data_IF_658233629711
#
_entry.id   IF_658233629711
#
_cell.length_a   1.000
_cell.length_b   1.000
_cell.length_c   1.000
_cell.angle_alpha   90.00
_cell.angle_beta   90.00
_cell.angle_gamma   90.00
#
_symmetry.space_group_name_H-M   'P 1'
#
loop_
_entity.id
_entity.type
_entity.pdbx_description
1 polymer ?
#
# COMPACT_ATOMS: atom_id res chain seq x y z
N UNK A 1 -20.52 -27.21 -1.26
CA UNK A 1 -19.74 -26.19 -2.47
C UNK A 1 -20.34 -24.98 -2.24
N UNK A 2 -19.61 -23.76 -1.94
CA UNK A 2 -19.51 -22.85 -1.39
C UNK A 2 -20.00 -22.17 -3.30
N UNK A 3 -21.47 -21.13 -2.98
CA UNK A 3 -22.05 -21.02 -4.12
C UNK A 3 -21.44 -19.19 -4.77
N UNK A 4 -20.51 -19.37 -5.64
CA UNK A 4 -19.93 -17.76 -6.04
C UNK A 4 -21.06 -16.87 -6.28
N UNK A 5 -21.02 -15.86 -5.79
CA UNK A 5 -21.51 -14.59 -5.75
C UNK A 5 -20.87 -14.06 -6.40
N UNK A 6 -21.70 -13.95 -8.12
CA UNK A 6 -20.82 -13.56 -9.24
C UNK A 6 -21.28 -11.72 -8.88
N UNK A 7 -22.08 -11.45 -8.66
CA UNK A 7 -22.20 -10.02 -8.16
C UNK A 7 -21.43 -9.28 -7.60
N UNK A 8 -20.96 -10.19 -6.35
CA UNK A 8 -19.70 -9.66 -5.84
C UNK A 8 -18.69 -9.96 -6.09
N UNK A 9 -18.19 -10.83 -6.91
CA UNK A 9 -17.17 -10.91 -7.03
C UNK A 9 -16.96 -9.64 -8.58
N UNK A 10 -17.61 -9.79 -9.32
CA UNK A 10 -17.72 -8.25 -10.41
C UNK A 10 -17.91 -7.06 -9.69
N UNK A 11 -18.39 -6.51 -8.84
CA UNK A 11 -18.30 -5.48 -7.89
C UNK A 11 -17.13 -5.27 -7.52
N UNK A 12 -16.11 -6.48 -6.59
CA UNK A 12 -15.33 -6.03 -6.09
C UNK A 12 -13.68 -5.70 -7.59
N UNK A 13 -14.03 -6.70 -8.66
CA UNK A 13 -13.42 -5.93 -9.87
C UNK A 13 -13.05 -4.74 -10.15
N UNK A 14 -14.76 -4.48 -10.03
CA UNK A 14 -15.23 -2.85 -10.84
C UNK A 14 -14.62 -1.97 -9.88
N UNK A 15 -14.55 -1.83 -8.52
CA UNK A 15 -14.27 -1.26 -7.42
C UNK A 15 -12.12 -1.13 -7.56
N UNK A 16 -12.27 -2.28 -7.77
CA UNK A 16 -10.34 -2.52 -7.86
C UNK A 16 -10.09 -1.71 -8.98
N UNK A 17 -10.50 -1.84 -10.32
CA UNK A 17 -10.25 -0.95 -11.54
C UNK A 17 -10.17 0.55 -11.28
N UNK A 18 -11.47 0.67 -11.02
CA UNK A 18 -11.34 2.47 -10.39
C UNK A 18 -10.86 2.81 -9.58
N UNK A 19 -10.43 2.01 -8.63
CA UNK A 19 -9.92 2.49 -7.44
C UNK A 19 -8.03 3.18 -7.96
N UNK A 20 -7.53 2.77 -8.82
CA UNK A 20 -6.33 2.72 -8.74
C UNK A 20 -6.03 4.04 -10.15
N UNK A 21 -6.76 4.16 -11.01
CA UNK A 21 -6.87 5.32 -11.69
C UNK A 21 -7.05 6.60 -11.11
N UNK A 22 -8.33 6.32 -9.88
CA UNK A 22 -8.89 7.82 -9.46
C UNK A 22 -7.73 8.53 -8.60
N UNK A 23 -7.45 7.20 -7.73
CA UNK A 23 -6.19 7.75 -6.98
C UNK A 23 -4.90 8.09 -7.78
N UNK A 24 -4.57 7.44 -8.92
CA UNK A 24 -3.50 8.12 -9.24
C UNK A 24 -3.54 9.38 -10.08
N UNK A 25 -5.08 9.74 -10.50
CA UNK A 25 -5.63 11.25 -11.22
C UNK A 25 -5.29 11.97 -10.00
N UNK A 26 -5.88 11.59 -9.33
CA UNK A 26 -5.98 12.38 -7.53
C UNK A 26 -4.47 13.04 -7.00
N UNK A 27 -3.72 12.08 -6.83
CA UNK A 27 -1.99 12.33 -6.78
C UNK A 27 -1.13 13.11 -7.93
N UNK A 28 -1.62 12.72 -9.28
CA UNK A 28 -1.42 13.66 -10.48
C UNK A 28 -1.67 15.19 -10.20
N UNK A 29 -2.64 15.51 -10.04
CA UNK A 29 -3.09 17.02 -9.88
C UNK A 29 -2.63 17.46 -8.38
N UNK A 30 -2.97 16.85 -7.20
CA UNK A 30 -1.72 16.98 -5.99
C UNK A 30 -0.48 17.86 -6.53
N UNK A 31 0.14 16.78 -7.28
CA UNK A 31 1.89 17.14 -7.71
C UNK A 31 2.30 18.16 -8.62
N UNK A 32 0.85 18.53 -8.88
CA UNK A 32 1.54 19.58 -10.28
C UNK A 32 0.92 20.65 -9.30
N UNK A 33 0.13 20.78 -8.68
CA UNK A 33 -0.05 21.90 -7.68
C UNK A 33 0.34 22.04 -6.59
N UNK A 34 1.48 21.44 -6.64
CA UNK A 34 2.54 22.03 -5.39
C UNK A 34 4.07 21.49 -5.26
N UNK A 35 4.72 22.58 -4.68
CA UNK A 35 6.12 22.19 -4.96
C UNK A 35 6.97 22.69 -3.96
N UNK A 36 8.26 22.60 -3.94
CA UNK A 36 9.28 22.46 -2.65
C UNK A 36 8.52 21.46 -1.41
N UNK A 37 8.40 22.29 -0.49
CA UNK A 37 8.00 22.27 1.14
C UNK A 37 6.82 21.99 0.97
N UNK A 38 6.01 22.62 0.22
CA UNK A 38 4.12 22.27 0.16
C UNK A 38 3.96 20.90 -0.17
N UNK A 39 4.52 20.19 -0.84
CA UNK A 39 4.53 18.67 -1.33
C UNK A 39 5.48 17.62 -0.05
N UNK A 40 5.87 18.08 0.89
CA UNK A 40 6.05 17.26 1.94
C UNK A 40 4.76 17.53 2.70
N UNK A 41 4.70 18.50 3.23
CA UNK A 41 3.26 18.53 4.01
C UNK A 41 1.62 18.21 3.30
N UNK A 42 1.71 18.02 1.43
CA UNK A 42 0.77 17.75 0.81
C UNK A 42 0.86 15.78 0.89
N UNK A 43 2.17 15.76 0.82
CA UNK A 43 2.31 13.47 0.80
C UNK A 43 2.06 13.38 2.71
N UNK A 44 2.56 13.77 3.56
CA UNK A 44 2.58 13.24 5.18
C UNK A 44 0.87 13.90 5.64
N UNK A 45 -0.38 14.62 5.20
CA UNK A 45 -1.31 15.16 5.03
C UNK A 45 -2.01 13.90 4.57
N UNK A 46 -1.91 13.44 2.92
CA UNK A 46 -2.41 13.00 2.37
C UNK A 46 -2.26 11.32 3.30
N UNK A 47 -0.83 10.76 3.30
CA UNK A 47 -0.63 9.60 4.26
C UNK A 47 -1.33 9.69 5.86
N UNK A 48 -1.03 10.45 6.20
CA UNK A 48 -1.84 10.63 7.83
C UNK A 48 -3.87 10.50 7.59
N UNK A 49 -4.39 11.27 6.43
CA UNK A 49 -5.42 10.51 6.51
C UNK A 49 -5.85 9.42 5.94
N UNK A 50 -4.83 8.64 5.08
CA UNK A 50 -4.85 7.17 4.86
C UNK A 50 -5.11 6.46 6.03
N UNK A 51 -3.83 6.77 7.17
CA UNK A 51 -3.81 5.89 8.61
C UNK A 51 -5.16 5.90 9.29
N UNK A 52 -5.71 7.30 8.82
CA UNK A 52 -7.07 7.78 9.86
C UNK A 52 -8.29 6.66 9.24
N UNK A 53 -8.62 6.63 8.18
CA UNK A 53 -9.35 5.60 7.43
C UNK A 53 -8.98 4.25 8.07
N UNK A 54 -7.72 3.84 7.71
CA UNK A 54 -7.92 2.38 8.29
C UNK A 54 -8.26 2.37 9.81
N UNK A 55 -7.73 3.41 10.83
CA UNK A 55 -8.07 3.17 11.89
C UNK A 55 -9.78 3.40 12.72
N UNK A 56 -10.54 4.23 11.60
CA UNK A 56 -11.71 4.34 11.37
C UNK A 56 -12.41 2.90 10.71
N UNK A 57 -11.75 2.37 10.00
CA UNK A 57 -12.18 1.03 9.62
C UNK A 57 -12.44 0.07 10.55
N UNK A 58 -11.37 -0.12 11.80
CA UNK A 58 -11.35 -0.76 12.99
C UNK A 58 -12.56 -0.50 13.67
N UNK A 59 -13.74 0.74 13.94
CA UNK A 59 -14.51 1.01 14.97
C UNK A 59 -15.80 1.01 13.74
N UNK A 60 -15.73 0.93 12.36
CA UNK A 60 -16.97 0.65 12.10
C UNK A 60 -17.58 -0.85 11.66
N UNK A 61 -18.93 -0.63 11.77
CA UNK A 61 -19.51 -1.58 11.65
C UNK A 61 -19.77 -2.41 9.91
N UNK A 62 -19.64 -3.84 9.51
CA UNK A 62 -19.47 -4.23 8.68
C UNK A 62 -18.61 -4.71 7.16
N UNK A 63 -18.11 -5.73 7.29
CA UNK A 63 -17.08 -6.41 6.65
C UNK A 63 -17.15 -5.70 4.57
N UNK A 64 -17.93 -4.64 3.98
CA UNK A 64 -17.62 -4.52 3.01
C UNK A 64 -17.16 -2.86 3.88
N UNK A 65 -17.53 -2.34 4.28
CA UNK A 65 -17.00 -0.77 4.88
C UNK A 65 -16.09 -1.31 5.59
N UNK A 66 -15.36 -2.26 6.25
CA UNK A 66 -14.00 -2.29 6.70
C UNK A 66 -13.15 -2.45 5.75
N UNK A 67 -13.30 -2.89 4.70
CA UNK A 67 -12.46 -3.54 3.24
C UNK A 67 -12.69 -2.60 2.49
N UNK A 68 -13.64 -1.25 1.99
CA UNK A 68 -13.13 -0.14 1.68
C UNK A 68 -12.70 0.27 2.07
N UNK A 69 -12.73 1.15 3.51
CA UNK A 69 -11.97 1.73 4.38
C UNK A 69 -10.50 1.24 4.55
N UNK A 70 -10.26 0.30 4.43
CA UNK A 70 -8.90 -0.27 4.71
C UNK A 70 -8.32 -0.24 3.09
N UNK A 71 -9.05 -0.40 1.82
CA UNK A 71 -8.81 -0.36 0.61
C UNK A 71 -7.62 1.02 0.33
N UNK A 72 -9.11 1.84 0.56
CA UNK A 72 -8.58 3.32 -0.11
C UNK A 72 -7.53 4.32 1.49
N UNK A 73 -7.63 3.68 2.48
CA UNK A 73 -6.76 4.09 3.34
C UNK A 73 -5.56 3.64 2.83
N UNK A 74 -5.20 2.56 2.53
CA UNK A 74 -3.69 1.85 1.92
C UNK A 74 -3.47 2.64 0.84
N UNK A 75 -4.27 3.13 -0.23
CA UNK A 75 -4.24 3.90 -1.45
C UNK A 75 -3.47 5.41 -1.27
N UNK A 76 -4.25 6.26 -0.33
CA UNK A 76 -4.06 7.18 0.51
C UNK A 76 -3.02 7.17 0.83
N UNK A 77 -2.27 6.47 1.88
CA UNK A 77 -1.02 6.35 2.51
C UNK A 77 0.04 5.75 1.77
N UNK A 78 -0.09 4.67 0.67
CA UNK A 78 1.06 4.64 -0.43
C UNK A 78 1.10 5.75 -1.20
N UNK A 79 0.14 6.75 -1.51
CA UNK A 79 0.17 7.65 -2.45
C UNK A 79 1.51 9.11 -1.89
N UNK A 80 0.01 9.06 -0.23
CA UNK A 80 0.95 10.44 0.23
C UNK A 80 2.60 9.60 0.92
N UNK A 81 2.55 9.24 2.01
CA UNK A 81 3.79 8.46 2.52
C UNK A 81 4.93 8.17 1.80
N UNK A 82 4.03 7.65 0.72
CA UNK A 82 5.49 6.80 0.13
C UNK A 82 5.76 7.49 -1.45
N UNK A 83 4.84 7.76 -2.31
CA UNK A 83 5.02 8.54 -3.55
C UNK A 83 5.13 9.97 -3.78
N UNK A 84 4.78 10.58 -2.67
CA UNK A 84 5.03 12.11 -2.63
C UNK A 84 6.55 12.30 -1.72
N UNK A 85 6.14 11.74 -0.81
CA UNK A 85 7.73 11.65 -0.11
C UNK A 85 9.13 11.66 -0.84
N UNK A 86 8.96 10.41 -1.88
CA UNK A 86 10.17 9.71 -3.02
C UNK A 86 10.41 11.06 -3.33
N UNK A 87 9.26 11.58 -4.24
CA UNK A 87 9.50 12.79 -5.05
C UNK A 87 10.25 14.01 -4.31
N UNK A 88 9.82 14.50 -3.49
CA UNK A 88 10.20 15.64 -2.75
C UNK A 88 11.42 15.01 -2.07
N UNK A 89 12.02 13.86 -1.51
CA UNK A 89 13.19 13.63 -1.62
C UNK A 89 14.46 13.64 -2.69
N UNK A 90 13.50 13.32 -3.63
CA UNK A 90 14.59 13.22 -4.93
C UNK A 90 15.05 14.83 -5.42
N UNK A 91 13.74 15.54 -5.16
CA UNK A 91 14.18 16.97 -5.68
C UNK A 91 15.10 17.45 -4.48
N UNK A 92 15.30 17.24 -3.32
CA UNK A 92 15.47 17.47 -2.07
C UNK A 92 17.06 17.09 -2.56
N UNK A 93 17.48 16.35 -2.90
CA UNK A 93 18.72 15.09 -3.00
C UNK A 93 19.43 15.45 -4.64
N UNK A 94 18.37 16.68 -5.06
CA UNK A 94 18.94 17.14 -6.42
C UNK A 94 19.17 15.60 -7.82
N UNK A 95 18.23 14.63 -7.67
CA UNK A 95 18.19 13.82 -7.79
C UNK A 95 17.66 13.66 -9.21
N UNK A 96 18.44 13.60 -10.47
CA UNK A 96 18.05 14.04 -11.77
C UNK A 96 17.00 12.94 -12.70
N UNK A 97 16.50 12.94 -13.41
CA UNK A 97 15.44 11.79 -14.54
C UNK A 97 16.83 11.02 -15.36
N UNK A 98 16.70 10.36 -15.60
CA UNK A 98 17.50 9.22 -16.47
C UNK A 98 16.70 9.46 -17.58
N UNK A 99 17.41 10.40 -18.92
CA UNK A 99 16.90 10.29 -20.10
C UNK A 99 17.92 9.33 -20.85
N UNK A 100 17.32 8.70 -21.91
CA UNK A 100 17.32 8.19 -23.00
C UNK A 100 18.87 9.31 -23.80
N UNK A 101 19.43 8.08 -24.35
CA UNK A 101 21.00 9.00 -24.81
C UNK A 101 20.23 9.40 -26.37
N UNK A 102 19.71 8.70 -26.87
CA UNK A 102 19.73 9.00 -28.39
C UNK A 102 18.24 10.27 -28.57
N UNK A 103 16.99 9.88 -27.55
CA UNK A 103 15.99 10.57 -27.89
C UNK A 103 15.08 11.45 -26.83
N UNK A 104 16.50 11.30 -26.00
CA UNK A 104 15.88 12.18 -24.79
C UNK A 104 14.73 12.51 -24.06
N UNK A 105 14.20 11.46 -24.03
CA UNK A 105 13.09 10.90 -23.38
C UNK A 105 13.48 10.31 -22.29
N UNK A 106 12.33 10.98 -20.88
CA UNK A 106 12.57 10.40 -19.88
C UNK A 106 11.87 9.16 -19.81
N UNK A 107 13.13 7.99 -19.22
CA UNK A 107 13.16 6.99 -19.24
C UNK A 107 13.04 6.48 -17.53
N UNK A 108 13.04 7.21 -16.70
CA UNK A 108 12.91 7.32 -15.49
C UNK A 108 13.24 8.45 -14.51
N UNK A 109 12.17 8.22 -13.71
CA UNK A 109 11.79 9.83 -13.04
C UNK A 109 12.67 9.77 -11.91
N UNK A 110 12.35 10.61 -11.08
CA UNK A 110 13.71 11.31 -10.26
C UNK A 110 13.31 10.09 -8.89
N UNK A 111 12.06 9.92 -8.84
CA UNK A 111 11.54 9.32 -7.22
C UNK A 111 11.92 7.62 -7.89
N UNK A 112 11.43 7.32 -8.66
CA UNK A 112 11.36 5.48 -9.17
C UNK A 112 12.96 5.18 -8.64
N UNK A 113 14.05 6.19 -8.94
CA UNK A 113 16.09 5.86 -8.58
C UNK A 113 16.12 5.83 -7.15
N UNK A 114 15.39 6.46 -6.24
CA UNK A 114 15.70 6.54 -4.94
C UNK A 114 14.93 4.82 -4.20
N UNK A 115 13.65 4.09 -5.20
CA UNK A 115 13.14 2.93 -4.80
C UNK A 115 14.36 1.51 -4.67
N UNK A 116 15.40 1.47 -5.08
CA UNK A 116 16.73 0.53 -4.74
C UNK A 116 16.78 0.61 -3.34
N UNK A 117 17.23 2.09 -3.16
CA UNK A 117 17.83 2.22 -2.14
C UNK A 117 16.50 1.73 -0.80
N UNK A 118 15.32 1.66 -1.00
CA UNK A 118 14.57 0.88 0.46
C UNK A 118 14.51 -0.24 -0.10
N UNK A 119 14.43 -0.64 -0.84
CA UNK A 119 14.03 -1.98 -1.40
C UNK A 119 14.54 -3.46 0.08
N UNK A 120 15.71 -3.12 0.99
CA UNK A 120 16.13 -3.83 1.82
C UNK A 120 14.89 -3.71 2.63
N UNK A 121 14.33 -2.27 3.22
CA UNK A 121 13.33 -1.98 4.15
C UNK A 121 12.37 -3.03 3.81
N UNK A 122 11.51 -2.82 2.51
CA UNK A 122 10.38 -3.28 2.28
C UNK A 122 10.44 -4.70 2.17
N UNK A 123 11.59 -5.27 1.64
CA UNK A 123 11.95 -6.84 2.05
C UNK A 123 11.90 -7.04 3.39
N UNK A 124 12.09 -6.35 4.23
CA UNK A 124 12.31 -6.71 5.75
C UNK A 124 10.83 -6.62 6.35
N UNK A 125 10.24 -5.56 5.44
CA UNK A 125 8.48 -5.45 5.72
C UNK A 125 7.96 -6.51 5.74
N UNK A 126 7.72 -7.19 4.06
CA UNK A 126 7.27 -8.44 4.02
C UNK A 126 7.74 -9.52 4.44
N UNK A 127 9.00 -9.58 4.93
CA UNK A 127 9.42 -10.80 5.34
C UNK A 127 8.38 -11.11 7.16
N UNK A 128 8.77 -9.75 7.64
CA UNK A 128 7.97 -9.55 9.35
C UNK A 128 6.04 -9.93 8.78
N UNK A 129 5.55 -9.12 7.80
CA UNK A 129 4.27 -9.72 7.40
C UNK A 129 4.24 -11.15 6.88
N UNK A 130 4.79 -11.69 6.32
CA UNK A 130 4.65 -12.80 5.77
C UNK A 130 5.20 -13.59 7.38
N UNK A 131 5.61 -14.08 8.07
CA UNK A 131 6.02 -14.86 9.05
C UNK A 131 5.66 -14.44 10.42
N UNK A 132 5.53 -13.26 10.41
CA UNK A 132 4.90 -13.01 11.95
C UNK A 132 3.17 -12.76 12.00
N UNK A 133 2.73 -12.49 10.98
CA UNK A 133 0.91 -12.90 10.83
C UNK A 133 0.52 -13.79 10.05
N UNK A 134 -0.54 -14.39 10.65
CA UNK A 134 -1.71 -15.25 9.77
C UNK A 134 -2.32 -14.88 8.70
N UNK A 135 -1.92 -15.32 8.03
CA UNK A 135 -2.85 -14.79 6.38
C UNK A 135 -3.80 -16.17 6.41
N UNK A 136 -4.86 -15.46 5.55
CA UNK A 136 -5.75 -16.30 5.26
C UNK A 136 -5.57 -17.30 3.96
N UNK A 137 -4.28 -17.16 3.58
CA UNK A 137 -3.57 -17.25 1.97
C UNK A 137 -3.20 -18.77 2.72
N UNK A 138 -3.59 -19.91 1.76
CA UNK A 138 -3.06 -21.50 2.00
C UNK A 138 -1.55 -21.40 1.59
N UNK A 139 -1.31 -20.80 0.69
CA UNK A 139 0.38 -20.90 -0.09
C UNK A 139 1.34 -20.11 0.85
N UNK A 140 0.36 -18.70 1.33
CA UNK A 140 1.75 -18.34 2.71
C UNK A 140 1.54 -19.51 3.81
N UNK A 141 0.20 -20.05 4.41
CA UNK A 141 0.47 -20.88 5.69
C UNK A 141 1.60 -21.94 5.46
N UNK A 142 1.53 -22.73 3.89
CA UNK A 142 2.29 -23.87 3.40
C UNK A 142 3.89 -22.96 4.03
N UNK A 143 4.15 -21.91 3.09
CA UNK A 143 5.53 -21.56 3.28
C UNK A 143 5.79 -21.49 5.09
N UNK A 144 5.01 -20.51 5.67
CA UNK A 144 4.75 -20.75 7.45
C UNK A 144 5.16 -22.08 8.02
N UNK A 145 5.06 -22.86 7.53
CA UNK A 145 4.98 -24.26 8.05
C UNK A 145 6.26 -24.99 7.77
N UNK A 146 6.50 -24.51 6.00
CA UNK A 146 8.09 -25.17 6.07
C UNK A 146 9.02 -24.75 6.83
N UNK A 147 8.91 -23.40 6.90
CA UNK A 147 10.08 -22.81 7.84
C UNK A 147 10.17 -22.53 9.12
N UNK A 148 8.83 -22.83 9.64
CA UNK A 148 8.97 -22.91 11.39
C UNK A 148 8.16 -24.10 11.94
N UNK A 149 8.00 -25.48 10.78
CA UNK A 149 7.46 -26.75 11.51
C UNK A 149 6.27 -26.64 12.10
N UNK A 150 5.56 -27.88 12.73
CA UNK A 150 4.14 -27.53 13.08
C UNK A 150 4.17 -27.16 14.49
N UNK A 151 5.28 -27.15 15.30
CA UNK A 151 4.82 -26.11 16.28
C UNK A 151 5.08 -24.74 16.98
N UNK A 152 4.64 -24.29 15.97
CA UNK A 152 4.27 -22.87 15.95
C UNK A 152 3.49 -22.75 17.14
N UNK A 153 4.21 -22.37 18.65
CA UNK A 153 3.50 -22.17 19.82
C UNK A 153 2.37 -20.58 18.78
N UNK A 154 0.99 -20.42 18.68
CA UNK A 154 0.06 -19.12 18.33
C UNK A 154 0.80 -17.95 18.96
N UNK A 155 2.01 -17.27 18.25
CA UNK A 155 1.93 -16.19 18.07
C UNK A 155 0.71 -15.31 18.25
N UNK A 156 0.13 -14.83 19.63
CA UNK A 156 -1.11 -14.29 19.64
C UNK A 156 -1.29 -13.38 19.19
N UNK A 157 -1.63 -13.35 17.64
CA UNK A 157 -1.53 -11.63 17.05
C UNK A 157 -2.87 -11.36 17.52
N UNK A 158 -2.79 -10.16 18.13
CA UNK A 158 -4.02 -9.44 18.50
C UNK A 158 -5.21 -9.44 17.57
N UNK A 159 -5.85 -9.36 18.02
CA UNK A 159 -7.48 -9.36 17.23
C UNK A 159 -7.26 -7.94 16.43
N UNK A 160 -6.64 -6.73 17.01
CA UNK A 160 -6.47 -5.60 15.72
C UNK A 160 -5.45 -5.92 14.63
N UNK A 161 -4.72 -6.91 14.64
CA UNK A 161 -3.75 -6.96 13.26
C UNK A 161 -4.66 -8.14 12.25
N UNK A 162 -5.96 -8.48 12.57
CA UNK A 162 -6.50 -9.64 12.07
C UNK A 162 -7.72 -8.85 11.71
N UNK A 163 -8.36 -7.91 11.96
CA UNK A 163 -9.31 -7.15 11.42
C UNK A 163 -8.94 -6.28 10.08
N UNK A 164 -10.32 -6.58 9.71
CA UNK A 164 -10.35 -6.40 7.55
C UNK A 164 -9.39 -5.28 7.42
N UNK A 165 -9.71 -4.27 7.95
CA UNK A 165 -9.48 -2.62 7.57
C UNK A 165 -7.84 -2.93 7.97
N UNK A 166 -7.06 -3.45 8.70
CA UNK A 166 -6.01 -4.02 8.84
C UNK A 166 -5.33 -4.30 7.78
N UNK A 167 -5.86 -5.83 7.41
CA UNK A 167 -5.47 -6.87 6.92
C UNK A 167 -5.88 -5.98 5.19
N UNK A 168 -6.62 -5.47 4.69
CA UNK A 168 -6.93 -4.98 3.32
C UNK A 168 -5.61 -3.69 3.27
N UNK A 169 -5.13 -2.83 4.32
CA UNK A 169 -4.24 -2.04 4.31
C UNK A 169 -3.26 -2.97 3.77
N UNK A 170 -2.88 -3.74 4.56
CA UNK A 170 -1.53 -4.60 4.29
C UNK A 170 -1.16 -5.00 2.70
N UNK A 171 -2.64 -5.66 2.46
CA UNK A 171 -2.29 -6.24 1.01
C UNK A 171 -2.46 -5.25 -0.64
N UNK A 172 -2.46 -3.63 0.34
CA UNK A 172 -2.36 -3.07 -0.53
C UNK A 172 -0.79 -2.36 -0.69
N UNK A 173 0.00 -2.27 0.40
CA UNK A 173 1.30 -1.63 0.86
C UNK A 173 2.18 -2.46 0.66
N UNK A 174 1.72 -3.91 0.63
CA UNK A 174 3.13 -4.86 0.28
C UNK A 174 2.96 -5.40 -1.46
#
# INVERSE_FOLDING_TARGET
MRKLHWGKAVMSIVVTLAAMPLTHSLARVLKEGTTGVEQFYAGMGMGAFGLFMVIAGVFVKGHIRQTLLGLFGGMFYWMGAVDFLFMYFANRFGTQAQLDPVTGEVVSRPEYLLLPATFGFWVMVMILYLFCTRNGCNFLNWWQKLFFGKHKKEIVVRAMTRHTSIVAFMEVIT
#
